data_IF_532929019966
#
_entry.id   IF_532929019966
#
_cell.length_a   1.000
_cell.length_b   1.000
_cell.length_c   1.000
_cell.angle_alpha   90.00
_cell.angle_beta   90.00
_cell.angle_gamma   90.00
#
_symmetry.space_group_name_H-M   'P 1'
#
loop_
_entity.id
_entity.type
_entity.pdbx_description
1 polymer ?
#
# COMPACT_ATOMS: atom_id res chain seq x y z
N UNK A 1 -9.58 22.27 -2.34
CA UNK A 1 -8.22 20.83 -1.35
C UNK A 1 -9.05 19.96 -0.89
N UNK A 2 -10.22 19.86 -0.84
CA UNK A 2 -11.34 18.70 -0.11
C UNK A 2 -11.40 17.98 -0.84
N UNK A 3 -11.63 18.58 -2.35
CA UNK A 3 -12.14 17.04 -2.90
C UNK A 3 -10.82 16.33 -3.35
N UNK A 4 -9.42 16.60 -3.54
CA UNK A 4 -8.34 15.68 -3.47
C UNK A 4 -8.11 15.03 -2.04
N UNK A 5 -8.25 15.27 -0.35
CA UNK A 5 -8.19 14.80 0.22
C UNK A 5 -9.36 13.27 0.88
N UNK A 6 -10.55 13.78 0.15
CA UNK A 6 -11.51 12.56 0.24
C UNK A 6 -11.66 11.69 -0.55
N UNK A 7 -11.73 11.87 -1.67
CA UNK A 7 -11.76 11.03 -3.16
C UNK A 7 -12.90 11.60 -3.70
N UNK A 8 -12.57 11.08 -5.80
CA UNK A 8 -14.05 12.00 -6.27
C UNK A 8 -15.44 11.41 -6.00
N UNK A 9 -15.73 10.33 -5.33
CA UNK A 9 -16.55 9.78 -5.34
C UNK A 9 -17.31 10.15 -4.22
N UNK A 10 -16.71 10.13 -2.96
CA UNK A 10 -17.22 10.71 -2.20
C UNK A 10 -17.50 12.19 -1.75
N UNK A 11 -16.63 13.07 -2.87
CA UNK A 11 -17.52 14.29 -2.72
C UNK A 11 -17.84 14.74 -3.39
N UNK A 12 -18.44 13.99 -4.83
CA UNK A 12 -19.79 14.33 -5.40
C UNK A 12 -20.99 13.61 -4.93
N UNK A 13 -20.96 12.86 -4.16
CA UNK A 13 -22.27 12.38 -3.46
C UNK A 13 -22.50 13.62 -2.33
N UNK A 14 -21.45 13.89 -1.75
CA UNK A 14 -21.55 14.87 -0.27
C UNK A 14 -21.47 16.17 -1.05
N UNK A 15 -21.42 16.59 -1.98
CA UNK A 15 -21.20 17.94 -1.96
C UNK A 15 -21.92 18.51 -3.26
N UNK A 16 -21.60 17.84 -4.26
CA UNK A 16 -22.38 17.99 -5.54
C UNK A 16 -23.81 17.54 -6.11
N UNK A 17 -24.31 16.30 -5.07
CA UNK A 17 -25.30 15.47 -5.04
C UNK A 17 -25.23 15.22 -6.57
N UNK A 18 -24.36 14.19 -7.28
CA UNK A 18 -24.61 14.06 -8.36
C UNK A 18 -24.49 12.25 -8.35
N UNK A 19 -25.51 11.87 -8.65
CA UNK A 19 -26.07 10.48 -8.33
C UNK A 19 -26.00 9.54 -9.95
N UNK A 20 -25.34 10.27 -10.82
CA UNK A 20 -24.75 10.11 -12.14
C UNK A 20 -23.50 9.07 -11.69
N UNK A 21 -22.88 9.22 -10.48
CA UNK A 21 -21.71 8.45 -10.24
C UNK A 21 -21.92 6.67 -10.11
N UNK A 22 -23.23 6.77 -9.83
CA UNK A 22 -23.64 5.71 -8.90
C UNK A 22 -23.31 4.15 -10.03
N UNK A 23 -23.09 4.31 -10.89
CA UNK A 23 -22.49 3.38 -12.17
C UNK A 23 -20.39 3.38 -11.65
N UNK A 24 -20.06 4.36 -11.42
CA UNK A 24 -18.23 4.74 -11.21
C UNK A 24 -18.30 4.18 -9.69
N UNK A 25 -19.32 4.30 -8.82
CA UNK A 25 -19.59 4.16 -7.74
C UNK A 25 -18.74 2.39 -6.92
N UNK A 26 -19.03 1.69 -8.28
CA UNK A 26 -19.03 0.24 -8.03
C UNK A 26 -17.57 0.05 -8.23
N UNK A 27 -16.82 1.04 -8.48
CA UNK A 27 -15.54 0.42 -8.66
C UNK A 27 -14.09 1.86 -8.43
N UNK A 28 -14.14 2.35 -7.11
CA UNK A 28 -13.79 4.13 -6.36
C UNK A 28 -11.81 3.65 -6.70
N UNK A 29 -11.45 2.55 -6.52
CA UNK A 29 -10.36 2.13 -7.26
C UNK A 29 -9.54 1.86 -8.41
N UNK A 30 -9.37 3.11 -8.87
CA UNK A 30 -8.74 2.97 -10.88
C UNK A 30 -7.10 3.25 -10.99
N UNK A 31 -7.11 1.99 -11.67
CA UNK A 31 -5.69 1.59 -11.96
C UNK A 31 -5.02 2.66 -12.90
N UNK A 32 -5.81 3.47 -13.51
CA UNK A 32 -5.12 4.47 -14.52
C UNK A 32 -4.76 5.76 -13.42
N UNK A 33 -5.00 5.41 -11.74
CA UNK A 33 -4.31 6.49 -10.70
C UNK A 33 -3.04 5.74 -10.52
N UNK A 34 -3.33 4.87 -11.04
CA UNK A 34 -1.50 4.19 -10.06
C UNK A 34 -0.57 4.72 -10.79
N UNK A 35 1.11 5.28 -10.40
CA UNK A 35 2.22 5.72 -10.78
C UNK A 35 3.28 4.21 -10.49
N UNK A 36 3.23 3.83 -12.20
CA UNK A 36 4.36 2.70 -12.16
C UNK A 36 5.71 3.50 -12.71
N UNK A 37 7.00 3.06 -11.76
CA UNK A 37 8.15 3.32 -12.08
C UNK A 37 8.61 2.08 -12.84
N UNK A 38 9.46 2.63 -14.14
CA UNK A 38 10.18 1.71 -14.64
C UNK A 38 11.42 0.52 -14.40
N UNK A 39 12.37 1.18 -13.43
CA UNK A 39 13.16 0.73 -12.32
C UNK A 39 12.19 0.03 -11.11
N UNK A 40 12.87 -0.87 -10.75
CA UNK A 40 12.50 -0.87 -9.16
C UNK A 40 13.25 0.09 -8.11
N UNK A 41 11.78 0.36 -6.85
CA UNK A 41 12.28 1.59 -6.58
C UNK A 41 13.64 1.03 -5.52
N UNK A 42 14.51 2.18 -5.09
CA UNK A 42 15.56 2.45 -4.43
C UNK A 42 14.83 2.29 -3.12
N UNK A 43 15.58 1.38 -1.96
CA UNK A 43 14.90 1.29 -0.57
C UNK A 43 15.42 1.83 -0.20
N UNK A 44 16.33 3.08 -0.09
CA UNK A 44 16.86 3.83 0.81
C UNK A 44 16.52 5.57 0.41
N UNK A 45 16.11 5.56 -1.24
CA UNK A 45 15.88 7.40 -1.38
C UNK A 45 14.99 7.42 -2.91
N UNK A 46 14.14 8.01 -2.19
CA UNK A 46 13.04 8.47 -3.27
C UNK A 46 13.57 9.85 -4.05
N UNK A 47 12.99 10.03 -4.75
CA UNK A 47 13.11 11.70 -5.47
C UNK A 47 11.93 12.67 -4.57
N UNK A 48 11.94 13.75 -5.01
CA UNK A 48 11.22 14.93 -4.34
C UNK A 48 9.81 14.95 -4.69
N UNK A 49 9.61 14.55 -6.25
CA UNK A 49 8.60 14.68 -7.02
C UNK A 49 7.89 13.70 -7.56
N UNK A 50 6.70 13.01 -8.12
CA UNK A 50 6.06 12.25 -8.85
C UNK A 50 5.24 12.77 -9.93
N UNK A 51 5.22 12.21 -11.09
CA UNK A 51 4.02 12.47 -12.12
C UNK A 51 4.01 11.59 -12.77
N UNK A 52 2.59 11.39 -12.95
CA UNK A 52 2.38 10.56 -13.80
C UNK A 52 2.67 11.18 -15.59
N UNK A 53 2.87 10.12 -16.36
CA UNK A 53 3.50 10.42 -17.90
C UNK A 53 2.03 10.63 -18.78
N UNK A 54 1.99 10.39 -19.51
CA UNK A 54 0.81 10.30 -20.97
C UNK A 54 1.04 8.91 -21.36
N UNK A 55 1.91 8.19 -20.96
CA UNK A 55 2.31 6.66 -21.75
C UNK A 55 1.52 6.07 -20.92
N UNK A 56 0.96 4.90 -21.05
CA UNK A 56 -0.12 4.16 -20.54
C UNK A 56 1.25 3.06 -20.43
N UNK A 57 1.16 2.09 -19.60
CA UNK A 57 1.82 1.05 -19.04
C UNK A 57 0.32 -0.33 -20.25
N UNK A 58 1.74 -0.92 -20.98
CA UNK A 58 1.12 -1.94 -21.86
C UNK A 58 0.85 -3.03 -21.28
N UNK A 59 0.50 -3.26 -19.33
CA UNK A 59 0.55 -4.10 -19.12
C UNK A 59 -0.79 -4.38 -18.48
N UNK A 60 -1.46 -6.40 -19.71
CA UNK A 60 -2.69 -6.64 -19.72
C UNK A 60 -3.34 -7.50 -18.34
N UNK A 61 -3.64 -6.97 -17.77
CA UNK A 61 -3.85 -7.78 -16.49
C UNK A 61 -5.39 -8.65 -16.95
N UNK A 62 -4.83 -9.88 -17.38
CA UNK A 62 -5.01 -11.28 -18.39
C UNK A 62 -7.19 -11.17 -17.74
N UNK A 63 -7.80 -10.63 -16.81
CA UNK A 63 -8.87 -11.04 -16.55
C UNK A 63 -9.25 -9.57 -16.55
N UNK A 64 -9.10 -8.28 -16.70
CA UNK A 64 -9.95 -7.13 -16.54
C UNK A 64 -10.39 -6.78 -18.26
N UNK A 65 -11.34 -6.53 -18.00
CA UNK A 65 -12.34 -5.84 -19.42
C UNK A 65 -12.04 -4.47 -19.40
N UNK A 66 -11.51 -3.89 -18.16
CA UNK A 66 -11.40 -2.42 -18.20
C UNK A 66 -10.41 -1.65 -19.05
N UNK A 67 -10.73 -0.84 -19.96
CA UNK A 67 -9.92 0.19 -20.77
C UNK A 67 -9.05 0.80 -20.04
N UNK A 68 -8.90 0.81 -18.89
CA UNK A 68 -8.16 1.36 -17.13
C UNK A 68 -6.93 0.50 -17.16
N UNK A 69 -5.60 1.78 -17.84
CA UNK A 69 -4.58 1.31 -17.61
C UNK A 69 -3.49 2.04 -16.14
N UNK A 70 -2.45 1.59 -16.12
CA UNK A 70 -1.56 2.59 -15.22
C UNK A 70 -0.78 2.98 -15.59
N UNK A 71 -0.10 4.30 -15.81
CA UNK A 71 0.66 4.81 -16.18
C UNK A 71 1.91 5.06 -15.91
N UNK A 72 3.23 5.06 -16.66
CA UNK A 72 4.35 4.77 -16.21
C UNK A 72 4.58 6.70 -15.38
N UNK A 73 5.48 6.57 -14.53
CA UNK A 73 5.60 7.42 -13.57
C UNK A 73 7.02 8.47 -14.10
N UNK A 74 7.14 9.78 -13.70
CA UNK A 74 8.67 10.31 -13.68
C UNK A 74 8.93 11.05 -12.36
N UNK A 75 10.26 11.24 -12.26
CA UNK A 75 11.11 11.88 -11.19
C UNK A 75 11.01 13.27 -11.34
N UNK A 76 11.16 13.88 -10.26
CA UNK A 76 11.19 15.39 -10.70
C UNK A 76 12.34 15.95 -9.06
N UNK A 77 13.42 16.63 -9.14
CA UNK A 77 14.23 16.79 -8.24
C UNK A 77 15.22 16.17 -8.36
N UNK A 78 15.18 16.46 -7.02
CA UNK A 78 16.47 15.04 -6.54
C UNK A 78 16.77 14.14 -4.99
N UNK A 79 17.35 13.36 -5.15
CA UNK A 79 17.69 12.20 -4.47
C UNK A 79 17.64 12.24 -3.12
N UNK A 80 16.32 11.87 -2.36
CA UNK A 80 16.45 12.26 -0.75
C UNK A 80 15.76 11.44 -0.19
N UNK A 81 16.08 11.12 1.27
CA UNK A 81 15.87 9.51 2.41
C UNK A 81 14.25 10.05 2.30
N UNK A 82 13.77 8.69 2.35
CA UNK A 82 12.41 8.24 2.77
C UNK A 82 12.42 9.21 4.42
N UNK A 83 10.77 9.55 4.65
CA UNK A 83 10.62 10.23 5.75
C UNK A 83 10.54 9.14 6.80
N UNK A 84 10.05 7.48 6.46
CA UNK A 84 9.51 6.08 7.11
C UNK A 84 9.05 5.54 5.87
N UNK A 85 9.57 4.13 7.01
CA UNK A 85 9.33 3.08 6.42
C UNK A 85 8.91 1.87 7.15
N UNK A 86 8.08 0.76 6.76
CA UNK A 86 7.22 0.40 7.52
C UNK A 86 7.08 -1.10 6.76
N UNK A 87 7.03 -1.97 7.80
CA UNK A 87 6.92 -3.22 7.35
C UNK A 87 5.42 -3.88 7.98
N UNK A 88 4.55 -3.85 7.20
CA UNK A 88 3.15 -3.81 7.29
C UNK A 88 3.13 -5.62 7.32
N UNK A 89 2.07 -6.38 7.96
CA UNK A 89 2.09 -7.86 8.12
C UNK A 89 1.10 -8.35 8.22
N UNK A 90 0.23 -8.98 7.30
CA UNK A 90 -1.59 -9.83 7.91
C UNK A 90 -1.52 -11.22 8.00
N UNK A 91 -1.17 -11.54 9.26
CA UNK A 91 -0.97 -12.91 9.67
C UNK A 91 -2.56 -13.56 8.69
N UNK A 92 -2.15 -14.22 8.24
CA UNK A 92 -3.34 -15.42 7.63
C UNK A 92 -4.19 -15.90 9.12
N UNK A 93 -5.27 -15.94 9.10
CA UNK A 93 -5.96 -17.09 10.00
C UNK A 93 -5.89 -18.03 10.22
N UNK A 94 -6.51 -18.83 10.99
CA UNK A 94 -5.92 -20.61 11.11
C UNK A 94 -6.40 -21.31 10.13
N UNK A 95 -5.17 -22.01 9.14
CA UNK A 95 -5.38 -22.16 7.92
C UNK A 95 -4.85 -22.50 7.30
N UNK A 96 -5.15 -22.65 5.95
CA UNK A 96 -4.58 -22.51 4.70
C UNK A 96 -4.18 -20.87 3.71
N UNK A 97 -4.74 -20.50 4.66
CA UNK A 97 -4.78 -18.62 4.48
C UNK A 97 -2.90 -18.38 4.21
N UNK A 98 -2.85 -17.48 3.31
CA UNK A 98 -1.47 -16.99 3.06
C UNK A 98 -1.31 -15.67 3.81
N UNK A 99 -0.11 -15.83 4.97
CA UNK A 99 0.43 -14.50 5.46
C UNK A 99 1.18 -13.46 4.29
N UNK A 100 0.24 -12.32 4.14
CA UNK A 100 1.23 -11.43 3.28
C UNK A 100 2.05 -10.56 4.21
N UNK A 101 2.69 -9.97 3.22
CA UNK A 101 3.56 -8.52 3.72
C UNK A 101 3.82 -7.35 2.54
N UNK A 102 3.88 -6.47 3.26
CA UNK A 102 3.88 -5.33 2.56
C UNK A 102 5.24 -3.94 2.89
N UNK A 103 6.06 -3.52 2.57
CA UNK A 103 7.19 -2.66 2.41
C UNK A 103 6.77 -1.41 1.91
N UNK A 104 5.96 -0.32 2.19
CA UNK A 104 5.76 0.96 2.51
C UNK A 104 6.98 1.64 2.96
N UNK A 105 7.43 3.14 2.27
CA UNK A 105 7.42 3.93 2.33
C UNK A 105 6.67 5.47 1.85
N UNK A 106 7.13 6.35 2.79
CA UNK A 106 6.52 7.38 2.77
C UNK A 106 7.33 8.59 2.29
N UNK A 107 6.94 9.96 1.48
CA UNK A 107 8.00 11.27 1.60
C UNK A 107 7.17 12.15 0.92
N UNK A 108 6.82 13.58 1.12
CA UNK A 108 6.43 14.73 0.66
C UNK A 108 4.81 14.19 0.24
N UNK A 109 4.01 13.33 0.86
CA UNK A 109 3.01 12.79 1.06
C UNK A 109 2.47 12.06 -0.09
N UNK A 110 3.67 11.15 -0.83
CA UNK A 110 3.51 10.54 -2.36
C UNK A 110 3.61 8.87 -0.31
N UNK A 111 3.04 7.59 -1.02
CA UNK A 111 3.66 6.51 -0.30
C UNK A 111 3.98 5.27 -1.82
N UNK A 112 5.08 4.42 -1.38
CA UNK A 112 6.19 3.60 -2.09
C UNK A 112 5.58 2.47 -1.88
N UNK A 113 5.27 1.55 -2.68
CA UNK A 113 5.23 0.12 -2.30
C UNK A 113 6.73 -0.20 -2.66
N UNK A 114 7.46 -0.38 -1.67
CA UNK A 114 8.78 -1.18 -1.99
C UNK A 114 8.99 -2.56 -2.55
N UNK A 115 8.29 -3.63 -1.96
CA UNK A 115 8.55 -4.74 -2.04
C UNK A 115 6.80 -5.09 -1.11
N UNK A 116 6.54 -6.25 -1.68
CA UNK A 116 5.51 -6.91 -1.20
C UNK A 116 5.52 -8.71 -1.64
N UNK A 117 4.59 -9.69 -0.73
CA UNK A 117 4.79 -10.81 -0.84
C UNK A 117 3.74 -11.53 -0.10
N UNK A 118 3.47 -12.80 0.12
CA UNK A 118 2.72 -13.81 0.82
C UNK A 118 3.87 -14.86 0.83
N UNK A 119 3.29 -15.57 1.91
CA UNK A 119 4.30 -16.84 2.40
C UNK A 119 2.79 -17.69 2.81
N UNK A 120 2.57 -19.29 2.53
CA UNK A 120 1.74 -20.11 3.07
C UNK A 120 2.11 -20.81 4.58
N UNK A 121 0.97 -19.34 5.26
CA UNK A 121 1.07 -19.61 6.62
C UNK A 121 2.34 -19.44 7.34
N UNK A 122 2.09 -18.92 8.69
CA UNK A 122 3.29 -18.78 9.27
C UNK A 122 3.85 -19.87 9.98
N UNK A 123 5.72 -19.79 9.78
CA UNK A 123 6.27 -21.12 10.49
C UNK A 123 7.64 -20.27 10.98
N UNK A 124 8.04 -20.60 12.19
CA UNK A 124 9.84 -20.73 12.79
C UNK A 124 10.47 -19.97 11.99
N UNK A 125 10.40 -20.45 11.01
CA UNK A 125 11.44 -20.03 9.93
C UNK A 125 10.82 -18.32 9.33
N UNK A 126 10.05 -18.21 9.53
CA UNK A 126 9.38 -16.68 8.85
C UNK A 126 9.83 -15.72 9.52
N UNK A 127 10.36 -15.71 11.17
CA UNK A 127 10.76 -14.69 11.61
C UNK A 127 12.19 -14.01 11.05
N UNK A 128 12.75 -15.64 10.86
CA UNK A 128 14.06 -15.13 9.89
C UNK A 128 13.75 -14.06 8.80
N UNK A 129 12.99 -15.22 7.58
CA UNK A 129 12.36 -14.20 6.87
C UNK A 129 12.00 -12.22 7.15
N UNK A 130 11.21 -12.23 7.89
CA UNK A 130 10.94 -11.23 8.65
C UNK A 130 11.70 -10.11 8.77
N UNK A 131 12.72 -10.75 9.67
CA UNK A 131 13.75 -9.98 10.00
C UNK A 131 14.76 -9.43 9.10
N UNK A 132 15.33 -10.34 8.07
CA UNK A 132 15.87 -9.88 6.69
C UNK A 132 15.24 -8.97 5.92
N UNK A 133 13.89 -9.14 5.92
CA UNK A 133 13.37 -7.70 5.33
C UNK A 133 12.82 -6.79 5.92
N UNK A 134 12.89 -6.59 7.58
CA UNK A 134 12.86 -5.67 8.18
C UNK A 134 14.56 -4.75 8.07
N UNK A 135 15.41 -5.68 8.13
CA UNK A 135 16.92 -5.24 7.89
C UNK A 135 17.17 -4.39 6.61
N UNK A 136 17.07 -5.44 5.63
CA UNK A 136 17.22 -5.08 3.72
C UNK A 136 16.36 -3.44 3.49
N UNK A 137 15.48 -3.11 4.18
CA UNK A 137 14.77 -1.92 4.05
C UNK A 137 14.92 -0.70 5.01
N UNK A 138 15.83 -1.64 6.06
CA UNK A 138 15.91 -0.27 7.33
C UNK A 138 14.57 0.08 8.17
N UNK A 139 13.30 -0.80 8.27
CA UNK A 139 12.24 -0.48 8.56
C UNK A 139 11.92 0.45 9.77
N UNK A 140 11.38 1.29 10.24
CA UNK A 140 11.47 2.15 11.68
C UNK A 140 10.13 1.32 12.13
N UNK A 141 9.60 0.84 12.04
CA UNK A 141 8.14 -0.23 11.97
C UNK A 141 7.83 -1.18 11.57
N UNK A 142 7.20 -2.56 12.37
CA UNK A 142 6.44 -3.20 12.04
C UNK A 142 5.11 -4.04 12.47
N UNK A 143 4.16 -3.05 11.61
CA UNK A 143 2.62 -3.17 12.21
C UNK A 143 2.27 -4.54 11.82
N UNK A 144 1.76 -5.20 12.64
CA UNK A 144 0.95 -6.71 12.59
C UNK A 144 -0.73 -6.21 12.73
N UNK A 145 -1.47 -6.90 11.94
CA UNK A 145 -2.90 -6.63 11.99
C UNK A 145 -3.10 -8.35 13.07
N UNK A 146 -3.81 -7.79 14.51
CA UNK A 146 -4.27 -8.38 14.99
C UNK A 146 -6.02 -8.54 15.51
N UNK A 147 -6.46 -9.22 14.78
CA UNK A 147 -7.42 -9.36 14.85
C UNK A 147 -8.54 -10.75 15.67
N UNK A 148 -7.62 -11.38 15.63
CA UNK A 148 -8.24 -13.08 15.67
C UNK A 148 -6.67 -13.69 16.85
N UNK A 149 -6.21 -12.53 17.76
CA UNK A 149 -5.27 -13.41 18.92
C UNK A 149 -4.15 -13.36 18.67
N UNK A 150 -3.53 -13.07 17.75
CA UNK A 150 -2.71 -12.85 16.89
C UNK A 150 -1.30 -12.37 17.85
N UNK A 151 -1.44 -12.34 19.38
CA UNK A 151 -0.08 -11.98 19.70
C UNK A 151 0.93 -13.17 20.16
N UNK A 152 0.55 -14.14 19.48
CA UNK A 152 1.56 -15.23 19.14
C UNK A 152 2.37 -14.63 18.44
N UNK A 153 2.19 -14.26 17.05
CA UNK A 153 3.06 -13.68 16.12
C UNK A 153 4.11 -12.69 16.98
N UNK A 154 3.40 -11.41 17.47
CA UNK A 154 4.42 -10.67 18.18
C UNK A 154 5.35 -11.11 19.33
N UNK A 155 4.84 -11.98 20.03
CA UNK A 155 5.36 -12.98 21.15
C UNK A 155 6.88 -13.21 20.51
N UNK A 156 6.64 -14.01 19.28
CA UNK A 156 7.76 -14.41 18.85
C UNK A 156 8.72 -13.74 17.82
N UNK A 157 8.06 -12.50 16.98
CA UNK A 157 9.16 -11.14 17.13
C UNK A 157 9.80 -10.46 17.95
N UNK A 158 9.24 -10.39 19.14
CA UNK A 158 9.89 -9.20 19.63
C UNK A 158 11.11 -9.82 20.52
N UNK A 159 11.61 -10.81 20.43
CA UNK A 159 13.02 -11.48 20.98
C UNK A 159 14.04 -11.10 19.82
N UNK A 160 13.42 -11.23 18.79
CA UNK A 160 14.15 -11.58 17.16
C UNK A 160 14.56 -10.16 16.48
N UNK A 161 13.53 -9.22 17.08
CA UNK A 161 13.65 -7.91 15.71
C UNK A 161 14.25 -6.92 16.95
N UNK A 162 14.81 -5.93 16.29
CA UNK A 162 15.17 -4.44 16.88
C UNK A 162 14.33 -3.15 16.72
N UNK A 163 13.09 -3.62 16.05
CA UNK A 163 12.71 -2.42 15.73
C UNK A 163 10.92 -2.79 16.49
N UNK A 164 10.55 -1.48 16.81
CA UNK A 164 9.25 -1.48 17.74
C UNK A 164 8.17 -2.08 16.73
N UNK A 165 7.54 -3.07 17.45
CA UNK A 165 6.31 -3.92 16.74
C UNK A 165 4.92 -3.04 17.43
N UNK A 166 4.16 -2.67 16.40
CA UNK A 166 3.69 -2.16 16.69
C UNK A 166 2.09 -2.90 16.51
N UNK A 167 1.03 -3.52 16.83
CA UNK A 167 -0.51 -4.44 16.51
C UNK A 167 -1.50 -3.32 16.21
N UNK A 168 -2.03 -3.70 15.14
CA UNK A 168 -3.13 -3.09 14.20
C UNK A 168 -4.41 -3.69 14.46
N UNK A 169 -5.66 -3.33 15.67
CA UNK A 169 -6.95 -3.89 15.18
C UNK A 169 -7.54 -3.06 14.49
N UNK A 170 -8.67 -3.79 13.85
CA UNK A 170 -9.22 -3.31 12.47
C UNK A 170 -10.67 -4.14 13.20
N UNK A 171 -11.66 -3.13 13.00
CA UNK A 171 -13.23 -3.07 13.54
C UNK A 171 -14.16 -3.23 12.08
N UNK A 172 -13.53 -2.21 11.05
CA UNK A 172 -14.42 -2.11 10.23
C UNK A 172 -14.31 -2.76 9.45
N UNK A 173 -14.88 -3.12 8.09
CA UNK A 173 -15.60 -3.61 7.12
C UNK A 173 -14.25 -3.35 5.84
N UNK A 174 -13.58 -4.54 5.80
CA UNK A 174 -12.47 -4.52 4.70
C UNK A 174 -12.14 -3.53 3.65
N UNK A 175 -13.02 -3.72 2.61
CA UNK A 175 -13.56 -3.37 1.65
C UNK A 175 -13.54 -1.64 2.08
N UNK A 176 -14.47 -1.32 2.55
CA UNK A 176 -14.67 0.33 3.18
C UNK A 176 -13.45 1.03 3.31
N UNK A 177 -12.62 0.04 4.40
CA UNK A 177 -11.52 0.83 5.05
C UNK A 177 -10.15 0.96 3.91
N UNK A 178 -10.34 0.25 3.10
CA UNK A 178 -9.50 -0.04 1.85
C UNK A 178 -9.74 1.20 1.11
N UNK A 179 -10.89 1.37 0.76
CA UNK A 179 -11.44 2.37 -0.45
C UNK A 179 -11.47 3.66 0.48
N UNK A 180 -11.52 3.66 1.86
CA UNK A 180 -11.32 5.22 2.03
C UNK A 180 -9.93 5.94 2.40
N UNK A 181 -9.21 4.38 2.64
CA UNK A 181 -7.77 4.81 2.69
C UNK A 181 -7.00 5.07 0.97
N UNK A 182 -7.43 4.27 0.28
CA UNK A 182 -6.34 4.25 -0.96
C UNK A 182 -7.28 5.41 -1.96
N UNK A 183 -8.24 5.68 -2.35
CA UNK A 183 -9.19 6.34 -3.17
C UNK A 183 -8.41 7.65 -3.10
N UNK A 184 -8.62 8.38 -1.85
CA UNK A 184 -7.55 9.52 -1.99
C UNK A 184 -6.46 9.78 -2.36
N UNK A 185 -5.39 8.86 -2.00
CA UNK A 185 -3.91 8.63 -2.60
C UNK A 185 -3.92 7.97 -3.89
N UNK A 186 -5.10 7.53 -4.50
CA UNK A 186 -4.70 7.28 -5.86
C UNK A 186 -5.27 7.95 -6.74
N UNK A 187 -6.86 9.43 -6.70
CA UNK A 187 -6.87 10.34 -7.32
C UNK A 187 -5.75 11.53 -7.24
N UNK A 188 -4.64 11.26 -6.53
CA UNK A 188 -3.87 12.54 -6.38
C UNK A 188 -2.98 12.13 -7.15
N UNK A 189 -2.45 10.47 -7.50
CA UNK A 189 -1.38 10.13 -8.39
C UNK A 189 -0.27 10.05 -6.76
N UNK A 190 -0.73 9.35 -5.73
CA UNK A 190 0.60 9.77 -5.04
C UNK A 190 0.86 7.96 -4.79
N UNK A 191 0.08 7.24 -5.03
CA UNK A 191 0.54 5.88 -4.94
C UNK A 191 1.79 4.97 -5.84
N UNK A 192 2.98 5.02 -5.41
CA UNK A 192 3.85 4.73 -6.63
C UNK A 192 4.25 3.44 -6.45
N UNK A 193 4.71 2.38 -7.25
CA UNK A 193 5.36 1.04 -7.23
C UNK A 193 6.21 0.97 -7.88
#
# INVERSE_FOLDING_TARGET
>A
KRRKGMGDSAFMLQYMLDTSLADQDKFPLKISDLVVMENVLDPNFCYEEYRPTKKPLDYHVRESKAKDRATFGKTIGYRVPYLKKILALDPAGSGTDDFAYCVLATKNGFVFILEQGHWNGFTGSRVNDIKQLAEKYSVNEILVETNFGDDLIINLLQPNINVPIVPVKNYTQKEKRIISILEPILNQHKLIV
#
